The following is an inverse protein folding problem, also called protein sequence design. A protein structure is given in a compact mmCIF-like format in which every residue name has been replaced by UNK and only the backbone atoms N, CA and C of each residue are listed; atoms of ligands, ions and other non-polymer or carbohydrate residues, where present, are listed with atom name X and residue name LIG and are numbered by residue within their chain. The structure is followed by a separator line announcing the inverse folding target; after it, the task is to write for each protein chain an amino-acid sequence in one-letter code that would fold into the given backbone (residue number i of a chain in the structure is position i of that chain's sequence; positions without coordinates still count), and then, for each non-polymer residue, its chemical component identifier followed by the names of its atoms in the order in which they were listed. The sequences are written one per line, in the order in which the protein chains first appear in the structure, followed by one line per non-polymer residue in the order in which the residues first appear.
data_IF_485363473100
#
_entry.id   IF_485363473100
#
_cell.length_a   1.000
_cell.length_b   1.000
_cell.length_c   1.000
_cell.angle_alpha   90.00
_cell.angle_beta   90.00
_cell.angle_gamma   90.00
#
_symmetry.space_group_name_H-M   'P 1'
#
loop_
_entity.id
_entity.type
_entity.pdbx_description
1 polymer ?
#
# COMPACT_ATOMS: atom_id res chain seq x y z
N UNK A 1 24.84 14.48 -6.53
CA UNK A 1 23.86 16.01 -6.08
C UNK A 1 24.20 15.75 -4.80
N UNK A 2 24.82 17.15 -4.09
CA UNK A 2 24.48 17.24 -2.65
C UNK A 2 23.29 17.45 -2.17
N UNK A 3 23.12 16.61 -1.31
CA UNK A 3 22.25 16.76 -0.01
C UNK A 3 21.74 17.59 -0.05
N UNK A 4 20.43 18.77 -0.08
CA UNK A 4 20.09 19.92 0.75
C UNK A 4 19.49 20.31 1.82
N UNK A 5 20.86 19.87 2.50
CA UNK A 5 20.70 19.67 4.53
C UNK A 5 19.22 20.66 4.94
N UNK A 6 19.46 21.97 4.12
CA UNK A 6 18.70 22.81 4.36
C UNK A 6 17.04 22.45 4.90
N UNK A 7 16.70 21.85 4.34
CA UNK A 7 15.28 21.22 4.03
C UNK A 7 14.74 20.00 4.80
N UNK A 8 15.81 19.71 5.27
CA UNK A 8 16.12 18.04 6.48
C UNK A 8 14.59 18.45 7.13
N UNK A 9 13.58 17.82 7.22
CA UNK A 9 12.52 17.44 8.44
C UNK A 9 13.17 16.27 9.28
N UNK A 10 12.87 16.76 10.88
CA UNK A 10 13.41 16.07 11.68
C UNK A 10 12.96 14.94 12.14
N UNK A 11 13.58 13.83 12.42
CA UNK A 11 13.08 12.42 12.23
C UNK A 11 11.59 12.44 13.04
N UNK A 12 11.23 12.97 14.00
CA UNK A 12 10.47 13.13 14.84
C UNK A 12 9.14 13.77 13.75
N UNK A 13 9.16 15.03 13.09
CA UNK A 13 8.24 15.29 12.50
C UNK A 13 8.24 14.02 11.53
N UNK A 14 8.98 13.91 10.74
CA UNK A 14 8.58 12.80 9.80
C UNK A 14 7.94 11.60 10.33
N UNK A 15 8.12 11.32 11.52
CA UNK A 15 6.99 10.08 11.79
C UNK A 15 5.40 10.75 12.17
N UNK A 16 5.73 11.97 12.78
CA UNK A 16 4.24 12.53 12.80
C UNK A 16 3.44 13.03 12.08
N UNK A 17 4.02 13.29 10.83
CA UNK A 17 3.68 13.77 9.76
C UNK A 17 3.25 12.69 8.73
N UNK A 18 3.97 11.59 9.09
CA UNK A 18 3.29 9.98 7.86
C UNK A 18 1.93 9.92 8.35
N UNK A 19 1.36 9.66 7.00
CA UNK A 19 -0.48 9.55 6.65
C UNK A 19 -0.29 8.19 5.58
N UNK A 20 -1.07 6.87 6.33
CA UNK A 20 -1.35 6.04 5.34
C UNK A 20 -2.43 6.53 4.24
N UNK A 21 -2.24 6.89 3.45
CA UNK A 21 -2.58 7.30 2.28
C UNK A 21 -3.45 5.82 1.30
N UNK A 22 -4.68 6.00 1.24
CA UNK A 22 -5.16 4.72 0.52
C UNK A 22 -6.09 4.96 0.00
N UNK A 23 -6.83 6.40 -0.79
CA UNK A 23 -6.94 6.47 -2.12
C UNK A 23 -6.70 7.30 -2.46
N UNK A 24 -6.36 7.91 -4.04
CA UNK A 24 -5.87 8.33 -4.81
C UNK A 24 -6.55 8.80 -6.23
N UNK A 25 -5.93 10.07 -6.36
CA UNK A 25 -7.10 10.57 -7.24
C UNK A 25 -6.67 10.07 -9.40
N UNK A 26 -7.13 9.97 -9.58
CA UNK A 26 -7.08 9.19 -11.01
C UNK A 26 -6.22 10.19 -12.10
N UNK A 27 -5.53 11.38 -11.33
CA UNK A 27 -4.39 12.63 -11.74
C UNK A 27 -3.27 11.47 -12.41
N UNK A 28 -2.79 11.88 -13.40
CA UNK A 28 -1.41 11.10 -13.91
C UNK A 28 -0.58 11.59 -13.45
N UNK A 29 0.37 10.94 -12.66
CA UNK A 29 1.87 11.42 -12.27
C UNK A 29 2.63 11.77 -13.45
N UNK A 30 3.50 12.86 -13.20
CA UNK A 30 4.08 13.02 -13.68
C UNK A 30 5.32 12.54 -14.48
N UNK A 31 5.98 12.20 -15.45
CA UNK A 31 7.17 11.48 -15.28
C UNK A 31 8.75 11.63 -14.80
N UNK A 32 8.55 12.86 -14.45
CA UNK A 32 10.09 13.60 -13.87
C UNK A 32 9.42 13.41 -12.52
N UNK A 33 8.69 13.36 -11.73
CA UNK A 33 7.83 12.94 -10.38
C UNK A 33 8.07 11.54 -10.36
N UNK A 34 7.86 10.89 -10.99
CA UNK A 34 8.59 9.08 -10.96
C UNK A 34 9.77 8.97 -10.80
N UNK A 35 10.23 9.77 -11.93
CA UNK A 35 12.14 9.57 -11.91
C UNK A 35 12.64 9.74 -10.65
N UNK A 36 12.28 10.95 -10.13
CA UNK A 36 12.96 11.87 -8.97
C UNK A 36 12.54 10.87 -7.74
N UNK A 37 11.18 10.18 -7.26
CA UNK A 37 10.75 9.04 -6.36
C UNK A 37 11.69 7.79 -6.34
N UNK A 38 12.06 7.38 -7.76
CA UNK A 38 13.03 6.37 -7.69
C UNK A 38 14.70 6.81 -7.30
N UNK A 39 14.61 7.81 -8.21
CA UNK A 39 16.28 8.08 -7.72
C UNK A 39 16.95 8.18 -5.96
N UNK A 40 15.68 8.56 -5.60
CA UNK A 40 15.76 8.98 -4.08
C UNK A 40 15.19 7.43 -3.80
N UNK A 41 14.36 6.39 -3.69
CA UNK A 41 14.28 5.44 -3.38
C UNK A 41 15.65 4.42 -3.46
N UNK A 42 16.31 4.58 -4.62
CA UNK A 42 17.35 3.93 -4.71
C UNK A 42 18.34 3.87 -3.48
N UNK A 43 18.15 4.74 -3.03
CA UNK A 43 19.44 5.67 -1.67
C UNK A 43 18.79 4.43 -0.18
N UNK A 44 17.61 3.85 -0.37
CA UNK A 44 17.64 2.78 0.72
C UNK A 44 18.34 1.80 0.71
N UNK A 45 19.33 1.45 2.46
CA UNK A 45 19.74 0.80 2.75
C UNK A 45 19.40 -0.80 2.17
N UNK A 46 20.14 -1.74 2.08
CA UNK A 46 19.87 -3.40 1.74
C UNK A 46 21.18 -3.86 2.25
N UNK A 47 20.83 -4.62 2.72
CA UNK A 47 21.96 -6.34 3.07
C UNK A 47 23.03 -6.21 2.35
N UNK A 48 24.18 -6.03 3.08
CA UNK A 48 25.30 -6.06 2.10
C UNK A 48 25.41 -5.40 1.12
N UNK A 49 24.90 -4.39 1.09
CA UNK A 49 24.03 -3.48 -0.29
C UNK A 49 24.20 -3.95 -1.71
N UNK A 50 22.99 -5.13 -1.20
CA UNK A 50 23.00 -5.82 -2.71
C UNK A 50 21.95 -5.27 -3.92
N UNK A 51 21.47 -4.51 -2.86
CA UNK A 51 20.03 -3.54 -3.67
C UNK A 51 19.30 -4.71 -4.57
N UNK A 52 18.49 -5.90 -3.98
CA UNK A 52 17.80 -6.68 -4.40
C UNK A 52 16.11 -6.24 -5.18
N UNK A 53 15.87 -5.09 -5.12
CA UNK A 53 14.71 -4.87 -5.44
C UNK A 53 14.48 -4.72 -7.21
N UNK A 54 13.50 -5.14 -7.95
CA UNK A 54 13.04 -4.71 -9.04
C UNK A 54 11.70 -4.45 -9.28
N UNK A 55 11.74 -3.01 -9.83
CA UNK A 55 10.95 -1.99 -9.64
C UNK A 55 10.40 -2.40 -10.99
N UNK A 56 8.99 -2.49 -11.13
CA UNK A 56 7.87 -2.40 -12.26
C UNK A 56 6.75 -1.43 -12.03
N UNK A 57 7.13 -0.34 -13.04
CA UNK A 57 6.07 0.65 -12.56
C UNK A 57 5.32 0.81 -14.06
N UNK A 58 3.54 0.70 -13.86
CA UNK A 58 2.84 0.24 -14.59
C UNK A 58 2.01 1.77 -14.38
N UNK A 59 1.54 2.35 -15.89
CA UNK A 59 0.46 3.74 -15.78
C UNK A 59 -0.45 3.35 -16.71
N UNK A 60 -0.99 4.31 -17.15
CA UNK A 60 -2.47 4.37 -17.87
C UNK A 60 -2.94 3.09 -18.33
N UNK A 61 -2.77 2.67 -19.46
CA UNK A 61 -3.85 1.84 -19.65
C UNK A 61 -3.26 0.50 -19.29
N UNK A 62 -1.82 0.10 -19.48
CA UNK A 62 -1.20 -1.01 -18.92
C UNK A 62 -1.31 -1.27 -17.22
N UNK A 63 -2.02 -0.03 -16.16
CA UNK A 63 -2.15 -0.23 -14.86
C UNK A 63 -3.29 -0.33 -14.94
N UNK A 64 -4.56 0.00 -15.80
CA UNK A 64 -6.10 -0.32 -16.26
C UNK A 64 -6.29 -1.59 -16.17
N UNK A 65 -5.40 -2.18 -16.94
CA UNK A 65 -5.30 -4.09 -17.61
C UNK A 65 -4.77 -4.64 -16.54
N UNK A 66 -3.92 -4.35 -15.55
CA UNK A 66 -3.19 -4.86 -14.73
C UNK A 66 -4.52 -4.94 -13.39
N UNK A 67 -5.20 -4.23 -13.01
CA UNK A 67 -6.52 -4.06 -12.49
C UNK A 67 -7.54 -4.42 -12.78
N UNK A 68 -7.78 -4.96 -13.74
CA UNK A 68 -8.88 -5.63 -14.27
C UNK A 68 -8.89 -7.25 -14.24
N UNK A 69 -7.51 -7.40 -14.33
CA UNK A 69 -6.73 -9.08 -14.65
C UNK A 69 -6.82 -9.04 -13.08
N UNK A 70 -6.16 -8.52 -12.00
CA UNK A 70 -6.06 -8.60 -10.74
C UNK A 70 -8.00 -8.94 -10.04
N UNK A 71 -8.89 -8.14 -10.43
CA UNK A 71 -10.10 -7.56 -10.07
C UNK A 71 -10.90 -9.92 -10.24
N UNK A 72 -10.21 -9.64 -11.46
CA UNK A 72 -11.14 -11.10 -12.29
C UNK A 72 -10.39 -11.76 -11.71
N UNK A 73 -9.14 -12.25 -11.22
CA UNK A 73 -9.04 -13.27 -10.39
C UNK A 73 -9.46 -13.35 -9.13
N UNK A 74 -9.11 -12.49 -8.55
CA UNK A 74 -9.88 -12.14 -6.73
C UNK A 74 -11.23 -12.64 -6.78
N UNK A 75 -12.35 -12.13 -8.23
CA UNK A 75 -13.62 -12.61 -8.26
C UNK A 75 -13.82 -14.16 -8.83
N UNK A 76 -12.75 -14.76 -9.00
CA UNK A 76 -12.93 -16.26 -9.20
C UNK A 76 -12.63 -17.13 -8.23
N UNK A 77 -12.20 -16.45 -7.14
CA UNK A 77 -11.18 -17.19 -5.88
C UNK A 77 -10.41 -17.76 -6.19
N UNK A 78 -8.71 -17.12 -7.26
CA UNK A 78 -7.95 -17.53 -7.77
C UNK A 78 -7.28 -16.82 -6.51
N UNK A 79 -7.09 -18.05 -5.88
CA UNK A 79 -5.84 -17.08 -4.40
C UNK A 79 -4.59 -18.08 -4.69
N UNK A 80 -3.31 -17.51 -4.69
CA UNK A 80 -2.12 -18.23 -4.87
C UNK A 80 -1.77 -18.86 -3.37
N UNK A 81 -1.04 -20.00 -3.20
CA UNK A 81 -0.75 -19.66 -1.98
C UNK A 81 0.98 -19.57 -1.67
N UNK A 82 0.96 -18.66 -0.44
CA UNK A 82 1.88 -17.83 -0.16
C UNK A 82 3.19 -19.18 0.44
N UNK A 83 4.19 -18.36 -0.28
CA UNK A 83 5.17 -19.57 0.21
C UNK A 83 5.69 -18.74 1.24
N UNK A 84 5.45 -18.13 2.39
CA UNK A 84 5.66 -17.55 3.38
C UNK A 84 4.27 -17.21 4.20
N UNK A 85 3.80 -17.26 5.28
CA UNK A 85 3.09 -16.21 6.07
C UNK A 85 3.51 -14.89 6.17
N UNK A 86 2.74 -14.33 5.74
CA UNK A 86 2.86 -12.82 6.15
C UNK A 86 2.91 -11.97 7.86
N UNK A 87 1.80 -12.87 8.30
CA UNK A 87 1.81 -12.53 9.54
C UNK A 87 1.86 -13.99 10.48
N UNK A 88 2.29 -13.96 10.96
CA UNK A 88 2.40 -15.03 12.92
C UNK A 88 0.62 -15.46 12.53
N UNK A 89 0.42 -16.50 12.46
CA UNK A 89 -0.66 -17.37 12.95
C UNK A 89 -0.66 -18.48 14.62
N UNK A 90 -1.19 -18.51 15.10
CA UNK A 90 -2.20 -17.71 15.83
C UNK A 90 -1.48 -16.42 15.99
N UNK A 91 -2.03 -15.47 16.13
CA UNK A 91 -1.56 -14.02 16.93
C UNK A 91 -1.71 -13.91 18.12
N UNK A 92 -0.58 -13.74 18.77
CA UNK A 92 -1.18 -13.47 20.60
C UNK A 92 -1.53 -12.08 20.95
N UNK A 93 -1.80 -11.89 22.02
CA UNK A 93 -2.36 -10.80 23.21
C UNK A 93 -0.99 -10.02 23.50
N UNK A 94 -0.89 -8.80 23.17
CA UNK A 94 -2.15 -7.94 22.72
C UNK A 94 -2.22 -7.84 21.52
N UNK A 95 -1.18 -7.69 20.50
CA UNK A 95 -1.32 -7.82 19.43
C UNK A 95 -2.13 -8.15 18.35
N UNK A 96 -3.26 -8.84 18.84
CA UNK A 96 -4.44 -9.34 18.12
C UNK A 96 -5.24 -8.39 18.55
N UNK A 97 -5.53 -8.02 19.75
CA UNK A 97 -6.39 -6.86 20.25
C UNK A 97 -6.10 -5.87 19.54
N UNK A 98 -4.82 -5.30 19.46
CA UNK A 98 -4.71 -4.36 18.43
C UNK A 98 -5.24 -4.57 17.13
N UNK A 99 -4.90 -5.58 16.46
CA UNK A 99 -5.29 -5.83 15.26
C UNK A 99 -6.71 -5.40 15.08
N UNK A 100 -7.45 -6.37 15.55
CA UNK A 100 -8.62 -5.95 15.83
C UNK A 100 -9.59 -4.73 16.03
N UNK A 101 -8.93 -4.02 17.23
CA UNK A 101 -9.33 -2.53 16.96
C UNK A 101 -9.16 -1.95 16.15
N UNK A 102 -7.73 -1.66 15.15
CA UNK A 102 -7.53 -0.87 14.34
C UNK A 102 -8.28 -1.15 13.39
N UNK A 103 -9.00 -2.17 13.00
CA UNK A 103 -9.99 -3.21 11.55
C UNK A 103 -11.09 -1.65 12.00
N UNK A 104 -11.52 -2.71 13.46
CA UNK A 104 -13.21 -1.53 13.57
C UNK A 104 -12.90 -0.48 13.48
N UNK A 105 -12.21 0.21 14.29
CA UNK A 105 -11.84 1.39 14.14
C UNK A 105 -11.69 2.04 12.39
N UNK A 106 -11.45 1.43 11.72
CA UNK A 106 -11.04 2.09 10.24
C UNK A 106 -12.21 1.64 9.53
N UNK A 107 -12.61 1.01 9.55
CA UNK A 107 -14.53 0.36 8.97
C UNK A 107 -14.78 1.47 9.32
N UNK A 108 -15.48 1.74 10.75
CA UNK A 108 -16.09 2.55 11.37
C UNK A 108 -15.67 3.49 10.90
N UNK A 109 -14.53 4.73 10.24
CA UNK A 109 -14.40 5.50 9.51
C UNK A 109 -15.05 6.16 8.62
N UNK A 110 -15.30 4.55 7.37
CA UNK A 110 -15.50 4.38 5.86
C UNK A 110 -17.10 3.94 5.73
N UNK A 111 -17.73 3.96 7.21
CA UNK A 111 -18.91 3.50 7.35
C UNK A 111 -19.48 2.03 6.92
N UNK A 112 -18.29 0.98 7.23
CA UNK A 112 -18.40 -0.67 6.67
C UNK A 112 -18.83 -1.40 7.61
N UNK A 113 -19.86 -1.02 8.23
CA UNK A 113 -20.70 -2.03 9.45
C UNK A 113 -19.83 -3.19 9.40
N UNK A 114 -19.56 -4.07 10.91
CA UNK A 114 -19.51 -5.07 11.27
C UNK A 114 -19.91 -6.46 10.47
N UNK A 115 -20.79 -6.48 10.49
CA UNK A 115 -21.91 -7.76 9.73
C UNK A 115 -21.98 -7.60 7.95
N UNK A 116 -20.93 -6.30 7.52
CA UNK A 116 -20.79 -6.09 6.42
C UNK A 116 -19.85 -6.82 5.93
N UNK A 117 -19.55 -7.67 5.65
CA UNK A 117 -18.50 -9.08 5.21
C UNK A 117 -17.81 -8.91 4.23
N UNK A 118 -18.64 -8.65 2.98
CA UNK A 118 -18.45 -8.41 1.79
C UNK A 118 -17.91 -6.88 1.42
N UNK A 119 -17.60 -5.69 1.84
CA UNK A 119 -17.85 -4.21 2.16
C UNK A 119 -16.21 -4.19 2.63
N UNK A 120 -16.00 -4.85 3.76
CA UNK A 120 -14.54 -5.00 4.27
C UNK A 120 -13.70 -5.58 3.32
N UNK A 121 -14.38 -7.01 2.31
CA UNK A 121 -13.35 -7.59 1.58
C UNK A 121 -13.06 -6.76 0.55
N UNK A 122 -14.11 -5.87 0.10
CA UNK A 122 -14.15 -4.63 -1.16
C UNK A 122 -12.93 -4.31 -0.74
N UNK A 123 -13.19 -3.33 0.24
CA UNK A 123 -12.21 -2.37 0.94
C UNK A 123 -10.79 -2.97 1.07
N UNK A 124 -10.26 -4.23 1.32
CA UNK A 124 -9.00 -4.87 1.72
C UNK A 124 -8.46 -4.68 0.28
N UNK A 125 -9.48 -5.04 -1.44
CA UNK A 125 -9.28 -5.32 -2.33
C UNK A 125 -9.15 -4.28 -2.96
N UNK A 126 -10.05 -2.96 -2.47
CA UNK A 126 -9.83 -2.04 -3.41
C UNK A 126 -8.63 -1.01 -2.54
N UNK A 127 -7.95 -1.31 -0.91
CA UNK A 127 -6.59 -0.20 -0.63
C UNK A 127 -5.58 -1.44 -1.48
N UNK A 128 -5.26 -2.43 -1.59
CA UNK A 128 -4.30 -3.22 -2.60
C UNK A 128 -4.16 -3.63 -3.82
N UNK A 129 -5.70 -3.47 -4.41
CA UNK A 129 -5.42 -4.43 -5.58
C UNK A 129 -5.78 -3.04 -6.65
N UNK A 130 -6.78 -2.21 -6.31
CA UNK A 130 -6.88 -1.05 -7.10
C UNK A 130 -6.62 0.38 -6.91
N UNK A 131 -5.83 0.68 -7.38
CA UNK A 131 -5.82 2.42 -6.97
C UNK A 131 -6.69 2.78 -7.78
N UNK A 132 -6.82 3.90 -7.75
CA UNK A 132 -8.26 4.56 -7.58
C UNK A 132 -8.73 4.91 -8.86
N UNK A 133 -10.15 4.60 -8.71
CA UNK A 133 -11.30 4.91 -9.73
C UNK A 133 -12.30 5.40 -9.11
N UNK A 134 -12.62 6.19 -8.16
CA UNK A 134 -13.47 7.40 -7.99
C UNK A 134 -12.60 8.84 -7.41
N UNK A 135 -12.96 9.51 -8.33
CA UNK A 135 -13.07 11.26 -7.46
C UNK A 135 -14.87 11.07 -6.99
#
# INVERSE_FOLDING_TARGET
MPLNIEKSVSVTDALNSRITVRDFLATPVPQDVLQNLFETAQRSPSGGNLQPWHVHVMTGDKLEKFKEDALARAQAGKTDVPTYQAHPSPLWEPQRSWRYKLGEDMYGLIGIEKDNKMGRLMSVSYTHLTLPTKA
#
